data_IF_971599619138
#
_entry.id   IF_971599619138
#
_cell.length_a   1.000
_cell.length_b   1.000
_cell.length_c   1.000
_cell.angle_alpha   90.00
_cell.angle_beta   90.00
_cell.angle_gamma   90.00
#
_symmetry.space_group_name_H-M   'P 1'
#
loop_
_entity.id
_entity.type
_entity.pdbx_description
1 polymer ?
#
# COMPACT_ATOMS: atom_id res chain seq x y z
N UNK A 1 -18.41 19.69 6.78
CA UNK A 1 -18.08 18.20 6.09
C UNK A 1 -17.63 18.83 4.78
N UNK A 2 -16.49 18.37 4.05
CA UNK A 2 -16.18 19.21 3.37
C UNK A 2 -16.24 18.30 2.08
N UNK A 3 -16.70 18.74 0.45
CA UNK A 3 -16.55 17.86 -0.15
C UNK A 3 -15.95 17.06 -0.80
N UNK A 4 -14.54 17.23 -0.71
CA UNK A 4 -13.90 15.78 -0.40
C UNK A 4 -14.17 14.73 0.49
N UNK A 5 -14.66 14.70 1.64
CA UNK A 5 -15.40 14.02 2.88
C UNK A 5 -16.27 13.44 2.46
N UNK A 6 -17.41 14.19 1.87
CA UNK A 6 -18.93 13.67 1.17
C UNK A 6 -18.24 12.93 -0.22
N UNK A 7 -17.33 12.74 -1.01
CA UNK A 7 -17.05 11.59 -1.85
C UNK A 7 -16.06 10.53 -1.40
N UNK A 8 -15.40 10.70 -0.42
CA UNK A 8 -14.58 9.70 0.04
C UNK A 8 -15.31 8.60 0.91
N UNK A 9 -16.63 9.36 1.63
CA UNK A 9 -17.63 8.67 2.40
C UNK A 9 -18.49 7.60 1.16
N UNK A 10 -18.43 8.57 -0.33
CA UNK A 10 -19.96 7.97 -0.98
C UNK A 10 -19.08 6.90 -1.47
N UNK A 11 -17.51 6.62 -1.58
CA UNK A 11 -16.48 5.86 -1.90
C UNK A 11 -16.61 4.69 -0.87
N UNK A 12 -16.36 4.68 -0.27
CA UNK A 12 -15.74 4.13 1.09
C UNK A 12 -17.35 2.77 1.24
N UNK A 13 -18.46 3.24 0.46
CA UNK A 13 -19.70 2.91 0.72
C UNK A 13 -20.70 3.62 1.88
N UNK A 14 -20.50 4.05 2.96
CA UNK A 14 -20.99 4.62 3.89
C UNK A 14 -21.88 4.77 3.95
N UNK A 15 -23.25 4.83 4.67
CA UNK A 15 -24.86 4.92 4.49
C UNK A 15 -25.06 6.13 4.34
N UNK A 16 -24.06 6.90 6.04
CA UNK A 16 -24.31 8.30 6.19
C UNK A 16 -24.31 9.10 5.15
N UNK A 17 -23.40 8.58 4.29
CA UNK A 17 -22.97 9.55 3.11
C UNK A 17 -23.96 10.44 2.12
N UNK A 18 -23.23 12.02 2.47
CA UNK A 18 -24.63 12.62 1.94
C UNK A 18 -25.30 12.42 0.18
N UNK A 19 -26.34 12.27 0.39
CA UNK A 19 -26.98 12.23 -0.91
C UNK A 19 -26.74 12.90 -2.38
N UNK A 20 -25.96 14.72 -1.99
CA UNK A 20 -25.29 14.41 -3.43
C UNK A 20 -23.92 14.10 -3.56
N UNK A 21 -23.36 13.23 -2.75
CA UNK A 21 -22.05 13.01 -3.26
C UNK A 21 -22.49 11.09 -3.62
N UNK A 22 -23.50 10.94 -2.92
CA UNK A 22 -24.29 9.84 -4.00
C UNK A 22 -24.78 9.47 -5.09
N UNK A 23 -25.48 10.68 -5.43
CA UNK A 23 -25.53 11.16 -6.64
C UNK A 23 -24.72 10.97 -7.75
N UNK A 24 -23.50 11.94 -7.69
CA UNK A 24 -22.42 12.53 -8.06
C UNK A 24 -21.32 11.09 -8.29
N UNK A 25 -21.26 10.61 -7.42
CA UNK A 25 -20.71 9.14 -8.21
C UNK A 25 -21.02 7.70 -8.28
N UNK A 26 -22.78 7.95 -8.50
CA UNK A 26 -23.65 7.44 -8.98
C UNK A 26 -23.51 7.48 -10.77
N UNK A 27 -23.62 8.58 -10.81
CA UNK A 27 -23.74 9.36 -12.24
C UNK A 27 -21.85 9.46 -12.81
N UNK A 28 -21.04 9.09 -12.14
CA UNK A 28 -19.60 8.99 -12.67
C UNK A 28 -19.38 6.79 -12.96
N UNK A 29 -20.50 6.27 -13.06
CA UNK A 29 -20.48 4.76 -13.19
C UNK A 29 -20.17 4.57 -14.22
N UNK A 30 -20.66 5.08 -15.89
CA UNK A 30 -20.38 5.04 -17.44
C UNK A 30 -18.71 5.11 -17.34
N UNK A 31 -18.56 6.21 -16.48
CA UNK A 31 -16.86 6.53 -16.66
C UNK A 31 -15.81 5.40 -15.92
N UNK A 32 -16.18 5.09 -14.59
CA UNK A 32 -15.65 3.56 -14.04
C UNK A 32 -15.56 2.53 -14.79
N UNK A 33 -16.71 2.37 -15.23
CA UNK A 33 -16.80 0.99 -16.49
C UNK A 33 -16.06 0.80 -17.52
N UNK A 34 -16.40 2.31 -18.02
CA UNK A 34 -15.18 2.75 -19.62
C UNK A 34 -13.64 2.00 -18.33
N UNK A 35 -13.22 2.60 -17.66
CA UNK A 35 -11.64 2.78 -17.22
C UNK A 35 -11.47 0.96 -16.46
N UNK A 36 -12.43 0.11 -16.25
CA UNK A 36 -12.37 -0.74 -15.62
C UNK A 36 -12.59 -1.50 -16.76
N UNK A 37 -13.02 -1.54 -18.25
CA UNK A 37 -12.82 -1.98 -19.04
C UNK A 37 -11.31 -1.79 -19.79
N UNK A 38 -10.75 -0.46 -20.04
CA UNK A 38 -9.66 -1.02 -19.88
C UNK A 38 -8.24 -1.42 -19.09
N UNK A 39 -8.74 -1.55 -18.01
CA UNK A 39 -7.71 -1.63 -17.04
C UNK A 39 -8.15 -3.64 -16.81
N UNK A 40 -9.02 -4.28 -17.30
CA UNK A 40 -9.28 -5.12 -18.05
C UNK A 40 -8.67 -5.98 -19.37
N UNK A 41 -8.62 -5.01 -20.73
CA UNK A 41 -7.88 -4.96 -21.52
C UNK A 41 -6.82 -4.95 -21.56
N UNK A 42 -6.20 -4.15 -20.41
CA UNK A 42 -4.74 -4.30 -20.31
C UNK A 42 -4.03 -5.31 -20.13
N UNK A 43 -5.19 -5.80 -18.67
CA UNK A 43 -4.98 -6.81 -18.18
C UNK A 43 -4.55 -8.37 -19.32
N UNK A 44 -5.67 -8.39 -19.69
CA UNK A 44 -5.55 -9.88 -21.03
C UNK A 44 -4.05 -9.64 -22.12
N UNK A 45 -3.94 -8.09 -22.51
CA UNK A 45 -2.75 -8.55 -23.41
C UNK A 45 -1.50 -8.61 -22.25
N UNK A 46 -0.94 -8.99 -21.43
CA UNK A 46 -0.40 -9.40 -20.33
C UNK A 46 -0.50 -10.75 -20.01
N UNK A 47 -1.84 -10.99 -19.97
CA UNK A 47 -1.83 -12.32 -19.73
C UNK A 47 -2.00 -13.35 -21.11
N UNK A 48 -2.24 -12.77 -22.14
CA UNK A 48 -1.96 -13.61 -23.56
C UNK A 48 -0.57 -13.42 -24.45
N UNK A 49 0.14 -12.83 -23.52
CA UNK A 49 1.84 -12.67 -23.60
C UNK A 49 1.83 -11.58 -24.82
N UNK A 50 1.43 -10.68 -25.27
CA UNK A 50 0.66 -10.05 -26.48
C UNK A 50 1.91 -8.89 -25.99
N UNK A 51 2.30 -8.29 -24.50
CA UNK A 51 2.71 -7.50 -23.90
C UNK A 51 4.07 -7.76 -23.30
N UNK A 52 5.34 -7.16 -23.34
CA UNK A 52 6.47 -7.75 -23.10
C UNK A 52 6.55 -7.41 -21.40
N UNK A 53 6.80 -8.78 -21.06
CA UNK A 53 6.74 -8.90 -19.67
C UNK A 53 8.38 -9.18 -19.15
N UNK A 54 9.38 -8.22 -18.31
CA UNK A 54 10.36 -8.20 -18.17
C UNK A 54 10.96 -9.37 -16.94
N UNK A 55 11.78 -10.63 -16.98
CA UNK A 55 11.83 -11.69 -15.92
C UNK A 55 13.46 -11.28 -15.74
N UNK A 56 13.54 -11.08 -14.68
CA UNK A 56 14.54 -10.81 -13.57
C UNK A 56 14.79 -12.46 -12.94
N UNK A 57 16.68 -12.74 -12.71
CA UNK A 57 17.08 -13.98 -11.89
C UNK A 57 16.72 -14.18 -11.03
N UNK A 58 15.94 -13.44 -9.93
CA UNK A 58 15.60 -13.54 -8.80
C UNK A 58 14.45 -13.92 -8.46
N UNK A 59 13.13 -14.46 -7.58
CA UNK A 59 12.57 -13.96 -7.01
C UNK A 59 11.95 -12.71 -7.17
N UNK A 60 10.57 -12.60 -7.44
CA UNK A 60 9.85 -11.31 -7.32
C UNK A 60 8.48 -10.89 -6.17
N UNK A 61 8.48 -10.61 -5.12
CA UNK A 61 7.05 -10.95 -4.19
C UNK A 61 6.35 -9.10 -4.55
N UNK A 62 5.13 -9.51 -4.58
CA UNK A 62 4.71 -8.26 -5.24
C UNK A 62 3.82 -7.45 -4.07
N UNK A 63 4.03 -6.84 -2.93
CA UNK A 63 2.67 -6.39 -2.11
C UNK A 63 1.74 -5.42 -2.90
N UNK A 64 0.55 -5.85 -2.83
CA UNK A 64 -0.07 -4.43 -3.74
C UNK A 64 -1.65 -4.84 -3.15
N UNK A 65 -2.26 -3.89 -3.59
CA UNK A 65 -3.68 -3.25 -3.56
C UNK A 65 -4.86 -3.43 -4.46
N UNK A 66 -5.74 -3.58 -4.50
CA UNK A 66 -7.06 -3.22 -5.76
C UNK A 66 -7.79 -2.00 -5.31
N UNK A 67 -7.84 -1.05 -3.83
CA UNK A 67 -8.45 0.32 -3.77
C UNK A 67 -7.49 1.45 -4.30
N UNK A 68 -7.74 2.36 -3.46
CA UNK A 68 -7.35 3.49 -3.68
C UNK A 68 -7.26 3.92 -1.94
N UNK A 69 -6.43 4.21 -1.54
CA UNK A 69 -5.77 4.82 0.02
C UNK A 69 -4.86 3.94 0.61
N UNK A 70 -4.67 4.24 1.70
CA UNK A 70 -4.06 3.08 2.56
C UNK A 70 -4.38 1.78 3.23
N UNK A 71 -4.12 0.87 2.50
CA UNK A 71 -4.19 -0.33 3.05
C UNK A 71 -3.11 -1.39 4.16
N UNK A 72 -2.63 -0.56 4.37
CA UNK A 72 -1.12 -1.19 4.96
C UNK A 72 -0.44 -1.78 4.09
N UNK A 73 -0.22 -1.25 2.78
CA UNK A 73 1.27 -2.20 2.09
C UNK A 73 2.52 -1.56 2.32
N UNK A 74 2.86 -0.51 2.72
CA UNK A 74 4.10 -0.47 3.35
C UNK A 74 4.61 -0.99 4.28
N UNK A 75 3.55 -0.87 5.68
CA UNK A 75 3.81 -1.78 6.95
C UNK A 75 4.30 -3.11 6.29
N UNK A 76 3.45 -3.63 5.44
CA UNK A 76 3.60 -5.25 5.29
C UNK A 76 4.72 -5.45 4.37
N UNK A 77 5.27 -4.17 3.73
CA UNK A 77 6.64 -4.59 2.78
C UNK A 77 7.41 -4.11 3.97
N UNK A 78 7.71 -3.80 4.56
CA UNK A 78 8.48 -3.68 5.63
C UNK A 78 8.56 -4.61 6.29
N UNK A 79 7.58 -5.08 6.73
CA UNK A 79 7.63 -6.49 7.54
C UNK A 79 8.10 -7.75 7.02
N UNK A 80 7.85 -8.00 5.39
CA UNK A 80 8.22 -9.18 4.79
C UNK A 80 9.74 -8.89 4.36
N UNK A 81 10.31 -7.63 4.06
CA UNK A 81 11.79 -7.67 3.99
C UNK A 81 12.29 -8.09 5.21
N UNK A 82 12.22 -7.16 6.03
CA UNK A 82 12.74 -7.76 7.69
C UNK A 82 12.63 -9.42 7.89
N UNK A 83 11.92 -10.07 7.70
CA UNK A 83 11.51 -11.53 7.61
C UNK A 83 12.83 -11.87 7.14
N UNK A 84 12.47 -11.64 5.84
CA UNK A 84 13.60 -12.03 4.67
C UNK A 84 15.00 -12.17 5.17
N UNK A 85 15.26 -10.75 5.39
CA UNK A 85 16.59 -10.18 5.60
C UNK A 85 16.74 -11.26 6.95
N UNK A 86 15.97 -11.31 8.35
CA UNK A 86 16.51 -12.02 9.33
C UNK A 86 16.39 -13.81 8.93
N UNK A 87 16.04 -14.22 7.95
CA UNK A 87 16.52 -15.61 6.96
C UNK A 87 17.42 -15.64 6.19
N UNK A 88 18.48 -14.48 6.18
CA UNK A 88 19.73 -14.36 5.73
C UNK A 88 19.49 -14.46 4.38
N UNK A 89 18.73 -13.89 3.20
CA UNK A 89 18.24 -13.15 2.26
C UNK A 89 18.88 -11.97 2.37
N UNK A 90 19.13 -11.08 0.97
CA UNK A 90 19.24 -9.81 0.72
C UNK A 90 18.30 -9.15 -0.01
N UNK A 91 17.20 -8.82 0.60
CA UNK A 91 15.66 -8.19 0.00
C UNK A 91 16.66 -6.76 -0.44
N UNK A 92 15.56 -6.56 -1.33
CA UNK A 92 15.06 -5.44 -2.20
C UNK A 92 14.17 -4.38 -2.31
N UNK A 93 13.75 -3.62 -1.45
CA UNK A 93 12.52 -3.15 -1.70
C UNK A 93 12.47 -2.33 -2.72
N UNK A 94 11.38 -2.17 -3.39
CA UNK A 94 11.56 -1.48 -5.18
C UNK A 94 10.31 -0.71 -4.61
N UNK A 95 9.71 0.54 -4.26
CA UNK A 95 8.60 1.26 -4.77
C UNK A 95 8.54 2.12 -5.92
N UNK A 96 7.61 2.77 -6.53
CA UNK A 96 7.29 3.83 -7.13
C UNK A 96 8.04 4.89 -6.89
N UNK A 97 9.21 6.03 -7.70
CA UNK A 97 9.64 6.84 -7.76
C UNK A 97 8.90 8.14 -8.38
N UNK A 98 8.92 9.14 -7.55
CA UNK A 98 7.99 10.28 -8.39
C UNK A 98 9.32 11.27 -9.40
N UNK A 99 8.41 11.40 -10.23
CA UNK A 99 9.10 12.37 -11.05
C UNK A 99 10.23 12.28 -12.45
N UNK A 100 10.64 11.39 -12.55
CA UNK A 100 12.17 10.99 -13.26
C UNK A 100 11.73 10.52 -14.56
N UNK A 101 12.86 10.29 -15.20
CA UNK A 101 13.09 9.49 -16.91
C UNK A 101 13.28 7.98 -15.70
N UNK A 102 12.11 6.90 -17.36
CA UNK A 102 12.21 5.45 -17.18
C UNK A 102 13.35 4.96 -16.25
N UNK A 103 14.98 5.52 -16.83
CA UNK A 103 15.83 4.77 -16.38
C UNK A 103 16.72 5.33 -15.14
N UNK A 104 16.07 6.22 -14.59
CA UNK A 104 16.87 7.21 -13.37
C UNK A 104 16.06 6.11 -12.02
N UNK A 105 16.78 5.34 -11.78
CA UNK A 105 16.86 4.93 -10.24
C UNK A 105 17.73 5.56 -9.19
N UNK A 106 16.67 5.63 -8.28
CA UNK A 106 17.04 6.06 -6.87
C UNK A 106 17.55 5.25 -6.13
N UNK A 107 18.61 5.27 -5.15
CA UNK A 107 18.87 4.22 -3.84
C UNK A 107 18.89 5.04 -2.84
N UNK A 108 17.65 4.76 -1.82
CA UNK A 108 17.07 5.99 -0.67
C UNK A 108 17.81 5.24 0.45
N UNK A 109 17.99 3.64 0.47
CA UNK A 109 18.87 3.32 1.48
C UNK A 109 19.94 2.24 0.69
N UNK A 110 21.13 2.16 1.37
CA UNK A 110 22.31 1.36 0.58
C UNK A 110 21.77 -0.03 1.01
N UNK A 111 21.08 -0.55 2.01
CA UNK A 111 21.20 -1.71 2.98
C UNK A 111 22.37 -1.96 4.17
N UNK A 112 23.12 -0.95 3.73
CA UNK A 112 24.37 -0.45 4.99
C UNK A 112 24.32 0.41 6.09
N UNK A 113 22.72 1.16 6.30
CA UNK A 113 22.41 2.03 6.80
C UNK A 113 22.64 3.71 6.22
N UNK A 114 23.50 3.59 5.01
CA UNK A 114 23.32 4.77 4.61
C UNK A 114 22.02 5.47 4.22
N UNK A 115 21.59 6.63 4.24
CA UNK A 115 20.44 6.93 4.17
C UNK A 115 21.25 8.30 2.68
N UNK A 116 20.37 8.03 1.64
CA UNK A 116 20.64 9.43 0.54
C UNK A 116 20.10 10.39 0.45
N UNK A 117 20.21 11.61 -0.05
CA UNK A 117 19.22 12.60 0.22
C UNK A 117 18.25 12.25 -0.63
N UNK A 118 17.28 11.89 -0.41
CA UNK A 118 16.04 11.71 -1.28
C UNK A 118 15.00 12.93 -1.19
N UNK A 119 14.58 13.41 -2.78
CA UNK A 119 13.80 14.30 -2.85
C UNK A 119 12.42 14.08 -2.14
N UNK A 120 11.27 15.25 -1.39
CA UNK A 120 10.45 14.99 -0.79
C UNK A 120 8.85 13.83 -1.27
N UNK A 121 9.42 13.84 -2.57
CA UNK A 121 8.17 12.67 -3.66
C UNK A 121 8.85 11.28 -3.15
N UNK A 122 9.82 11.28 -2.10
CA UNK A 122 10.43 9.76 -1.59
C UNK A 122 10.22 9.33 -0.65
N UNK A 123 9.02 10.40 0.28
CA UNK A 123 8.91 10.07 1.50
C UNK A 123 8.69 9.02 2.40
N UNK A 124 8.10 8.21 1.44
CA UNK A 124 7.46 6.77 1.76
C UNK A 124 8.54 6.07 1.69
N UNK A 125 9.91 5.85 1.16
CA UNK A 125 10.85 5.17 0.97
C UNK A 125 12.04 5.87 1.82
N UNK A 126 12.02 6.80 1.91
CA UNK A 126 12.73 8.03 2.67
C UNK A 126 12.43 7.11 4.29
N UNK A 127 10.99 7.25 4.63
CA UNK A 127 10.83 6.37 5.85
C UNK A 127 10.92 5.36 6.08
N UNK A 128 10.66 4.24 5.17
CA UNK A 128 10.97 2.93 4.99
C UNK A 128 12.74 2.75 5.27
N UNK A 129 13.86 3.42 4.93
CA UNK A 129 14.79 3.33 5.15
C UNK A 129 15.44 3.90 6.15
N UNK A 130 14.75 5.10 6.75
CA UNK A 130 15.08 5.91 8.36
C UNK A 130 14.57 4.75 9.15
N UNK A 131 13.59 3.63 9.15
CA UNK A 131 13.37 2.85 9.74
C UNK A 131 13.71 1.41 9.79
N UNK A 132 14.29 1.05 8.83
CA UNK A 132 15.28 -0.26 8.42
C UNK A 132 16.06 0.32 7.42
N UNK A 133 17.21 0.66 8.68
CA UNK A 133 18.68 0.78 8.08
C UNK A 133 19.48 -0.22 7.00
N UNK A 134 19.20 -1.47 7.24
CA UNK A 134 19.77 -2.62 6.83
C UNK A 134 19.02 -3.01 5.59
N UNK A 135 17.39 -2.40 5.29
CA UNK A 135 16.87 -2.33 4.22
C UNK A 135 17.54 -2.00 2.83
N UNK A 136 17.59 -2.51 1.92
CA UNK A 136 17.99 -1.59 0.71
C UNK A 136 16.79 -1.90 -0.39
N UNK A 137 16.82 0.00 -0.14
CA UNK A 137 15.54 0.89 -0.73
C UNK A 137 15.67 1.44 -1.91
N UNK A 138 14.99 0.89 -3.15
CA UNK A 138 15.30 1.95 -4.17
C UNK A 138 13.90 2.22 -4.94
N UNK A 139 13.95 3.28 -5.64
CA UNK A 139 12.88 3.73 -6.28
C UNK A 139 12.97 4.32 -7.72
N UNK A 140 11.77 3.99 -8.13
CA UNK A 140 12.09 4.71 -10.18
C UNK A 140 10.92 4.43 -10.85
N UNK A 141 10.52 5.16 -11.71
CA UNK A 141 9.63 5.26 -12.51
C UNK A 141 9.32 3.46 -13.18
N UNK A 142 10.46 2.77 -14.06
CA UNK A 142 10.50 1.74 -14.57
C UNK A 142 10.38 0.45 -13.22
N UNK A 143 9.91 -0.14 -12.93
CA UNK A 143 9.96 -1.09 -11.77
C UNK A 143 11.47 -2.36 -12.49
N UNK A 144 11.38 -2.76 -13.58
CA UNK A 144 12.37 -3.91 -14.00
C UNK A 144 13.77 -3.26 -13.52
N UNK A 145 13.55 -2.14 -14.31
CA UNK A 145 15.36 -1.43 -14.19
C UNK A 145 15.45 -0.89 -13.04
N UNK A 146 15.00 -0.55 -12.02
CA UNK A 146 15.10 -0.47 -10.57
C UNK A 146 15.69 -2.10 -10.16
N UNK A 147 14.93 -2.96 -10.22
CA UNK A 147 14.89 -4.43 -9.58
C UNK A 147 16.14 -4.68 -10.56
N UNK A 148 16.60 -5.24 -11.79
CA UNK A 148 17.88 -5.35 -12.21
C UNK A 148 18.80 -4.33 -12.01
N UNK A 149 18.82 -3.31 -11.36
CA UNK A 149 20.05 -3.18 -10.90
C UNK A 149 19.99 -3.04 -9.19
N UNK A 150 19.19 -3.23 -8.35
CA UNK A 150 18.79 -3.93 -7.03
C UNK A 150 20.16 -5.19 -7.23
N UNK A 151 19.66 -6.34 -8.41
CA UNK A 151 20.38 -7.19 -8.33
C UNK A 151 21.66 -7.39 -8.65
N UNK A 152 21.71 -6.60 -9.91
CA UNK A 152 23.14 -6.26 -10.63
C UNK A 152 24.46 -5.54 -9.57
N UNK A 153 23.69 -4.62 -9.09
CA UNK A 153 24.93 -3.44 -8.15
C UNK A 153 24.98 -4.33 -6.47
N UNK A 154 23.85 -4.44 -6.64
CA UNK A 154 23.98 -4.55 -4.85
C UNK A 154 23.23 -6.16 -4.26
N UNK A 155 23.75 -7.01 -5.48
CA UNK A 155 23.59 -8.51 -4.95
C UNK A 155 22.22 -8.98 -4.46
N UNK A 156 21.25 -8.19 -4.55
CA UNK A 156 19.91 -8.37 -4.04
C UNK A 156 19.65 -9.92 -4.91
N UNK A 157 18.97 -10.83 -3.56
CA UNK A 157 18.13 -12.00 -4.04
C UNK A 157 17.54 -12.61 -3.84
N UNK A 158 16.67 -11.29 -3.59
CA UNK A 158 14.90 -11.55 -3.67
C UNK A 158 14.51 -9.82 -3.77
N UNK A 159 13.23 -9.24 -4.38
CA UNK A 159 12.66 -8.49 -4.67
C UNK A 159 11.61 -8.33 -4.25
N UNK A 160 11.43 -7.16 -3.32
CA UNK A 160 10.03 -6.64 -2.62
C UNK A 160 9.73 -5.77 -3.31
N UNK A 161 8.08 -5.52 -4.36
CA UNK A 161 7.65 -4.66 -4.66
C UNK A 161 6.61 -3.72 -3.67
N UNK A 162 6.54 -2.92 -4.03
CA UNK A 162 5.69 -2.06 -3.06
C UNK A 162 4.82 -1.31 -4.07
N UNK A 163 3.35 -1.51 -3.98
CA UNK A 163 2.35 -1.21 -5.18
C UNK A 163 2.71 -1.90 -6.45
N UNK A 164 2.90 -3.27 -6.35
CA UNK A 164 3.17 -4.41 -7.24
C UNK A 164 2.00 -4.75 -8.28
N UNK A 165 0.80 -4.57 -7.56
CA UNK A 165 -0.38 -5.48 -8.54
C UNK A 165 -0.35 -5.19 -9.58
N UNK A 166 -1.12 -4.07 -9.77
CA UNK A 166 -0.63 -3.51 -10.91
C UNK A 166 0.28 -3.02 -12.30
N UNK A 167 1.28 -3.91 -11.46
CA UNK A 167 2.71 -3.70 -12.66
C UNK A 167 2.86 -5.00 -13.43
N UNK A 168 2.05 -5.30 -14.34
CA UNK A 168 1.93 -6.46 -14.90
C UNK A 168 3.52 -6.62 -15.85
N UNK A 169 4.14 -5.26 -16.33
CA UNK A 169 5.46 -5.36 -16.95
C UNK A 169 6.98 -6.05 -16.44
N UNK A 170 6.56 -6.16 -14.98
CA UNK A 170 7.67 -7.22 -14.16
C UNK A 170 7.08 -8.08 -14.11
N UNK A 171 7.60 -9.81 -14.07
CA UNK A 171 7.15 -10.91 -13.63
C UNK A 171 7.43 -11.30 -11.75
N UNK A 172 5.93 -11.51 -11.29
CA UNK A 172 6.26 -12.03 -9.95
C UNK A 172 6.11 -13.21 -9.81
N UNK A 173 6.41 -13.93 -9.01
CA UNK A 173 6.59 -15.01 -8.37
C UNK A 173 5.87 -15.97 -7.53
N UNK A 174 5.19 -14.14 -6.88
CA UNK A 174 4.41 -14.40 -5.89
C UNK A 174 3.59 -13.07 -5.63
N UNK A 175 2.21 -13.21 -5.56
CA UNK A 175 1.73 -11.49 -5.86
C UNK A 175 0.51 -11.74 -4.89
N UNK A 176 1.14 -10.99 -3.56
CA UNK A 176 0.16 -10.58 -2.34
C UNK A 176 -0.67 -9.70 -2.33
N UNK A 177 -2.08 -9.18 -2.08
CA UNK A 177 -3.23 -8.51 -2.29
C UNK A 177 -3.39 -8.10 -0.77
N UNK A 178 -2.94 -6.98 -0.16
CA UNK A 178 -3.33 -6.14 0.89
C UNK A 178 -4.81 -5.72 0.62
N UNK A 179 -5.80 -6.22 1.76
CA UNK A 179 -7.36 -5.52 1.77
C UNK A 179 -7.04 -4.82 3.49
N UNK A 180 -8.10 -3.55 2.97
CA UNK A 180 -8.94 -3.04 4.87
C UNK A 180 -9.99 -4.31 5.23
N UNK A 181 -9.76 -4.68 5.93
CA UNK A 181 -10.80 -5.44 6.56
C UNK A 181 -12.34 -4.66 6.63
N UNK A 182 -12.10 -3.64 7.21
CA UNK A 182 -13.59 -2.36 7.18
C UNK A 182 -13.85 -2.08 6.28
N UNK A 183 -13.32 -1.88 5.23
CA UNK A 183 -13.44 -1.24 3.66
C UNK A 183 -13.11 -2.19 2.49
N UNK A 184 -13.10 -3.40 2.32
CA UNK A 184 -12.02 -4.08 1.61
C UNK A 184 -12.59 -3.69 0.07
N UNK A 185 -13.73 -3.63 -0.42
CA UNK A 185 -14.30 -3.14 -1.65
C UNK A 185 -15.24 -1.90 -1.94
N UNK A 186 -15.31 -0.95 -0.68
CA UNK A 186 -15.98 0.19 -0.67
C UNK A 186 -17.77 0.09 -1.05
N UNK A 187 -17.56 0.94 -2.14
CA UNK A 187 -19.04 0.74 -3.11
C UNK A 187 -19.10 -0.15 -4.19
N UNK A 188 -17.90 -1.01 -4.44
CA UNK A 188 -17.97 -2.04 -5.15
C UNK A 188 -17.56 -1.38 -6.52
N UNK A 189 -17.45 -0.33 -6.50
CA UNK A 189 -17.32 0.64 -8.04
C UNK A 189 -15.59 1.10 -8.15
N UNK A 190 -14.90 0.67 -9.49
CA UNK A 190 -13.62 1.34 -9.93
C UNK A 190 -13.90 2.51 -10.40
N UNK A 191 -12.62 3.73 -9.87
CA UNK A 191 -12.53 4.72 -10.10
C UNK A 191 -12.85 5.50 -11.55
N UNK A 192 -13.41 6.64 -11.62
CA UNK A 192 -13.53 7.33 -10.33
C UNK A 192 -14.94 7.27 -9.67
N UNK A 193 -15.71 6.24 -9.84
CA UNK A 193 -16.78 6.14 -9.67
C UNK A 193 -17.11 5.25 -8.13
N UNK A 194 -15.79 4.95 -7.27
CA UNK A 194 -15.59 4.48 -6.04
C UNK A 194 -13.98 4.19 -5.80
N UNK A 195 -13.58 3.38 -5.00
CA UNK A 195 -12.27 3.30 -4.43
C UNK A 195 -11.60 2.31 -5.31
N UNK A 196 -12.45 1.60 -6.08
CA UNK A 196 -11.53 0.58 -6.38
C UNK A 196 -10.72 1.01 -8.13
N UNK A 197 -9.40 0.22 -7.98
CA UNK A 197 -7.93 0.30 -9.05
C UNK A 197 -8.54 -0.41 -9.98
N UNK A 198 -9.07 -1.57 -9.56
CA UNK A 198 -9.49 -3.25 -10.69
C UNK A 198 -11.12 -3.77 -10.22
N UNK A 199 -11.55 -4.03 -11.02
CA UNK A 199 -12.29 -4.57 -10.70
C UNK A 199 -12.27 -5.90 -9.46
N UNK A 200 -13.18 -5.89 -8.77
CA UNK A 200 -12.68 -7.38 -7.58
C UNK A 200 -12.54 -8.39 -8.14
N UNK A 201 -13.05 -8.78 -9.37
CA UNK A 201 -12.15 -9.96 -10.28
C UNK A 201 -11.03 -9.70 -10.28
N UNK A 202 -10.21 -8.74 -10.33
CA UNK A 202 -8.47 -8.80 -10.57
C UNK A 202 -8.06 -9.83 -8.99
N UNK A 203 -8.65 -10.19 -8.13
CA UNK A 203 -7.94 -10.67 -7.48
C UNK A 203 -7.85 -12.38 -7.69
N UNK A 204 -8.49 -12.96 -9.06
CA UNK A 204 -7.94 -14.33 -9.04
C UNK A 204 -6.52 -14.34 -9.43
N UNK A 205 -5.84 -13.23 -9.44
CA UNK A 205 -4.69 -13.14 -9.84
C UNK A 205 -3.78 -12.81 -8.80
N UNK A 206 -4.15 -12.96 -7.35
CA UNK A 206 -3.48 -13.21 -6.37
C UNK A 206 -3.17 -14.20 -5.65
N UNK A 207 -2.19 -14.28 -5.35
CA UNK A 207 -1.58 -15.90 -5.23
C UNK A 207 -1.71 -15.81 -3.37
N UNK A 208 -2.25 -15.14 -2.90
CA UNK A 208 -2.59 -14.64 -1.56
C UNK A 208 -2.92 -13.61 -0.67
N UNK A 209 -4.47 -13.27 -0.62
CA UNK A 209 -4.67 -12.11 0.43
C UNK A 209 -4.11 -12.23 2.12
N UNK A 210 -3.95 -11.18 2.52
CA UNK A 210 -3.17 -10.30 3.47
C UNK A 210 -4.94 -9.69 3.86
N UNK A 211 -5.45 -9.59 5.07
CA UNK A 211 -6.55 -8.75 5.57
C UNK A 211 -6.19 -8.14 6.42
N UNK A 212 -6.07 -6.57 6.42
CA UNK A 212 -5.74 -5.90 7.80
C UNK A 212 -7.10 -5.59 8.37
N UNK A 213 -6.92 -6.00 9.51
CA UNK A 213 -7.85 -5.59 10.88
C UNK A 213 -8.99 -6.56 11.03
N UNK A 214 -10.61 -6.27 11.25
CA UNK A 214 -11.08 -6.74 11.33
C UNK A 214 -12.05 -6.94 10.16
N UNK A 215 -12.67 -8.17 9.79
CA UNK A 215 -13.49 -8.73 8.34
C UNK A 215 -14.12 -9.10 8.41
N UNK A 216 -16.03 -8.65 7.83
CA UNK A 216 -16.99 -9.68 7.64
C UNK A 216 -16.44 -10.93 7.40
N UNK A 217 -17.60 -11.82 7.76
CA UNK A 217 -17.64 -13.21 6.91
C UNK A 217 -17.72 -13.01 5.37
N UNK A 218 -18.89 -12.07 4.95
CA UNK A 218 -19.44 -12.04 3.61
C UNK A 218 -18.28 -11.67 2.92
N UNK A 219 -17.08 -10.58 3.52
CA UNK A 219 -15.99 -10.45 2.89
C UNK A 219 -15.29 -11.76 2.21
N UNK A 220 -14.67 -12.37 3.07
CA UNK A 220 -13.98 -13.65 3.03
C UNK A 220 -14.84 -14.57 1.84
N UNK A 221 -16.18 -15.07 2.00
CA UNK A 221 -16.77 -15.72 1.06
C UNK A 221 -16.88 -14.69 -0.33
N UNK A 222 -17.18 -13.78 -0.25
CA UNK A 222 -16.87 -13.14 -1.72
C UNK A 222 -15.78 -13.37 -1.81
N UNK A 223 -14.56 -13.07 -1.18
CA UNK A 223 -12.75 -13.71 -1.71
C UNK A 223 -12.97 -14.68 -2.56
N UNK A 224 -13.47 -15.67 -1.57
CA UNK A 224 -13.33 -17.80 -1.83
C UNK A 224 -14.43 -18.12 -2.86
N UNK A 225 -15.43 -17.03 -3.48
CA UNK A 225 -16.07 -17.07 -4.26
C UNK A 225 -15.61 -17.11 -5.82
N UNK A 226 -14.50 -16.22 -5.71
CA UNK A 226 -13.28 -15.93 -6.83
C UNK A 226 -12.63 -17.12 -7.20
N UNK A 227 -11.64 -17.13 -5.81
CA UNK A 227 -10.88 -18.70 -5.98
C UNK A 227 -10.96 -19.25 -4.18
N UNK A 228 -11.40 -20.06 -4.52
CA UNK A 228 -11.68 -20.99 -3.43
C UNK A 228 -10.44 -21.63 -2.81
N UNK A 229 -9.29 -21.84 -3.43
CA UNK A 229 -7.71 -22.57 -2.91
C UNK A 229 -6.98 -20.99 -2.19
N UNK A 230 -7.73 -19.73 -2.82
CA UNK A 230 -6.10 -19.01 -1.94
C UNK A 230 -6.14 -18.98 -0.43
N UNK A 231 -5.38 -18.87 -0.05
CA UNK A 231 -4.71 -18.79 0.91
C UNK A 231 -5.14 -17.05 1.89
N UNK A 232 -5.58 -17.19 2.78
CA UNK A 232 -6.38 -15.73 3.26
C UNK A 232 -5.75 -15.92 4.85
N UNK A 233 -4.89 -14.53 5.21
CA UNK A 233 -3.96 -13.92 6.18
C UNK A 233 -4.72 -12.79 6.63
N UNK A 234 -4.90 -13.26 8.53
CA UNK A 234 -5.35 -11.29 8.82
C UNK A 234 -3.94 -11.30 9.54
N UNK A 235 -3.60 -10.20 9.48
CA UNK A 235 -2.93 -8.90 10.40
C UNK A 235 -3.21 -7.57 10.70
N UNK A 236 -2.68 -7.49 11.90
CA UNK A 236 -3.18 -6.04 12.68
C UNK A 236 -1.87 -5.23 12.68
N UNK A 237 -2.45 -3.83 12.60
CA UNK A 237 -1.20 -2.80 13.03
C UNK A 237 -0.91 -2.39 14.19
N UNK A 238 -0.20 -2.38 14.79
CA UNK A 238 0.01 -2.37 16.78
C UNK A 238 0.98 -1.52 16.65
N UNK A 239 0.92 -0.31 17.10
CA UNK A 239 1.90 0.69 17.37
C UNK A 239 2.67 0.08 18.22
N UNK A 240 4.48 0.59 17.78
CA UNK A 240 5.85 0.10 18.44
C UNK A 240 6.19 0.39 19.49
N UNK A 241 6.39 1.67 18.84
CA UNK A 241 7.30 2.46 19.95
C UNK A 241 7.13 3.95 19.35
N UNK A 242 7.02 4.96 20.05
CA UNK A 242 7.41 6.75 19.32
C UNK A 242 8.93 6.87 19.01
N UNK A 243 8.82 8.13 18.19
CA UNK A 243 9.81 8.25 17.65
C UNK A 243 10.17 10.22 17.83
N UNK A 244 11.28 10.24 17.58
CA UNK A 244 11.34 11.75 17.43
C UNK A 244 11.77 12.08 15.77
N UNK A 245 11.60 13.47 16.03
CA UNK A 245 11.72 14.44 14.41
C UNK A 245 12.95 13.20 13.73
N UNK A 246 14.13 12.81 14.10
CA UNK A 246 15.22 12.18 13.66
C UNK A 246 15.00 10.87 13.72
N UNK A 247 13.56 10.70 13.62
CA UNK A 247 13.49 8.97 13.60
C UNK A 247 13.79 8.30 14.68
N UNK A 248 14.83 8.84 16.17
CA UNK A 248 15.10 8.02 17.05
C UNK A 248 13.75 7.49 18.15
N UNK A 249 14.17 6.52 18.62
CA UNK A 249 12.93 5.04 19.32
C UNK A 249 13.33 6.34 20.54
N UNK A 250 11.82 6.87 21.18
CA UNK A 250 11.83 7.90 22.30
C UNK A 250 11.02 7.14 23.80
N UNK A 251 10.70 5.97 23.27
CA UNK A 251 9.99 5.09 24.27
C UNK A 251 9.02 3.92 23.74
N UNK A 252 8.32 3.13 24.40
CA UNK A 252 7.17 2.43 24.39
C UNK A 252 5.92 2.90 24.17
N UNK A 253 4.50 2.50 23.27
CA UNK A 253 3.84 2.80 23.15
C UNK A 253 2.83 3.49 24.77
N UNK A 254 3.27 2.44 25.43
CA UNK A 254 2.66 2.38 27.15
C UNK A 254 2.90 3.62 27.72
N UNK A 255 3.84 4.11 27.47
CA UNK A 255 4.71 5.42 28.60
C UNK A 255 4.11 6.94 28.46
N UNK A 256 2.73 6.91 27.00
CA UNK A 256 1.95 7.86 26.79
C UNK A 256 0.94 7.52 27.67
N UNK A 257 0.44 6.83 28.26
CA UNK A 257 -0.75 6.13 28.67
C UNK A 257 -1.26 7.28 29.47
N UNK A 258 -2.61 7.56 29.20
CA UNK A 258 -3.39 8.49 30.43
C UNK A 258 -2.42 10.23 29.81
N UNK A 259 -1.66 10.51 29.10
CA UNK A 259 -1.15 11.66 28.26
C UNK A 259 -1.63 12.63 27.74
N UNK A 260 -1.73 14.04 28.11
CA UNK A 260 -2.51 14.92 27.00
C UNK A 260 -1.56 15.08 25.96
N UNK A 261 -2.18 14.79 24.78
CA UNK A 261 -1.21 15.56 23.43
C UNK A 261 -2.19 16.42 22.50
N UNK A 262 -0.86 17.15 21.79
CA UNK A 262 -1.82 17.58 20.79
C UNK A 262 -1.14 17.03 19.52
N UNK A 263 -2.75 16.27 18.97
CA UNK A 263 -1.97 15.63 17.45
C UNK A 263 -2.05 16.51 16.17
N UNK A 264 -1.00 16.39 15.43
CA UNK A 264 -0.66 16.60 13.99
C UNK A 264 -1.18 15.51 12.62
N UNK A 265 -1.71 15.84 12.11
CA UNK A 265 -1.61 14.37 10.58
C UNK A 265 -2.04 15.27 9.51
N UNK A 266 -1.46 14.85 8.31
CA UNK A 266 -1.44 15.04 6.83
C UNK A 266 -1.68 13.85 6.59
N UNK A 267 -2.65 13.39 6.88
CA UNK A 267 -2.66 11.71 6.36
C UNK A 267 -4.26 11.66 5.58
N UNK A 268 -4.22 10.08 4.28
CA UNK A 268 -5.88 10.40 3.74
C UNK A 268 -6.82 9.82 4.96
N UNK A 269 -6.17 9.22 6.25
CA UNK A 269 -7.24 8.72 6.91
C UNK A 269 -6.84 9.32 8.45
N UNK A 270 -7.23 10.59 8.79
CA UNK A 270 -6.89 11.40 10.43
C UNK A 270 -7.31 10.52 11.25
N UNK A 271 -8.46 10.24 11.15
CA UNK A 271 -10.17 9.76 11.82
C UNK A 271 -9.11 8.04 12.20
N UNK A 272 -8.19 7.44 11.93
CA UNK A 272 -7.78 5.92 11.65
C UNK A 272 -6.79 6.22 12.77
N UNK A 273 -6.15 7.67 12.57
CA UNK A 273 -4.82 7.94 13.45
C UNK A 273 -5.57 8.15 15.01
N UNK A 274 -6.04 9.14 14.92
CA UNK A 274 -7.21 9.48 16.34
C UNK A 274 -7.57 8.27 16.82
N UNK A 275 -8.69 7.40 16.59
CA UNK A 275 -8.83 5.92 16.58
C UNK A 275 -7.59 4.97 17.26
N UNK A 276 -6.28 5.12 16.80
CA UNK A 276 -5.07 4.80 17.31
C UNK A 276 -4.37 5.65 18.88
N UNK A 277 -4.40 6.51 18.80
CA UNK A 277 -4.01 7.37 20.05
C UNK A 277 -5.28 6.83 21.03
N UNK A 278 -6.35 7.07 20.41
CA UNK A 278 -7.66 6.71 21.75
C UNK A 278 -6.97 5.76 22.32
N UNK A 279 -6.88 4.23 21.05
CA UNK A 279 -6.47 2.94 21.98
C UNK A 279 -5.40 2.91 22.72
N UNK A 280 -4.29 4.06 23.02
CA UNK A 280 -3.43 3.84 24.02
C UNK A 280 -3.61 4.01 24.98
N UNK A 281 -5.12 4.67 25.13
CA UNK A 281 -5.21 5.45 26.19
C UNK A 281 -4.63 6.79 26.42
N UNK A 282 -4.34 7.64 25.12
CA UNK A 282 -3.55 9.10 25.07
C UNK A 282 -5.00 9.92 24.70
N UNK A 283 -4.93 10.99 26.07
CA UNK A 283 -6.19 12.31 25.91
C UNK A 283 -5.56 13.37 24.58
N UNK A 284 -6.47 13.55 23.30
CA UNK A 284 -6.11 14.41 22.57
C UNK A 284 -7.10 15.23 22.99
N UNK A 285 -5.91 16.36 23.17
CA UNK A 285 -6.35 17.94 23.59
C UNK A 285 -7.20 18.63 22.40
N UNK A 286 -6.32 18.40 20.99
CA UNK A 286 -6.90 18.95 20.09
C UNK A 286 -5.80 18.01 18.77
N UNK A 287 -6.73 17.96 17.85
CA UNK A 287 -6.44 17.53 16.61
C UNK A 287 -6.13 18.72 15.43
N UNK A 288 -4.99 18.91 14.81
CA UNK A 288 -4.58 19.40 13.82
C UNK A 288 -4.93 18.49 12.01
N UNK A 289 -6.05 18.63 11.67
CA UNK A 289 -5.61 17.63 10.32
C UNK A 289 -5.21 19.06 9.54
N UNK A 290 -4.15 18.27 8.29
CA UNK A 290 -3.63 18.93 7.01
C UNK A 290 -3.76 17.77 5.79
N UNK A 291 -4.12 18.81 4.94
CA UNK A 291 -3.78 18.18 3.33
C UNK A 291 -2.70 17.22 3.16
N UNK A 292 -3.44 15.62 2.69
CA UNK A 292 -2.01 14.80 2.24
C UNK A 292 -1.76 15.39 0.98
#
# INVERSE_FOLDING_TARGET
>A
MSFRSGILQSWEGNPSSPAWARVLTRSLGPLGSLYGAAMARRRRRYESGKADVSKIPVPVISIGNITLGGTGKTPTVAWLAEKLALKGRKPAVVSRGYGGRPKDVMVVGDGKGRLMDAPPAADEAAMLARRYPGLLVLTGAERSFVAKKAVEEFEADVVVLDDGFQHMALHRDVDVVVLRGDCPFGNGKVVPAGVLREPVSALRRADAILITGECADSTRENIQSLNPDIPMFTGHLEPDAFLDSRGENTGAPDELKGARVVAVSGLGNPHGFEKMLESLDIEIVVHHEYPD
#
